data_IF_703385583279
#
_entry.id   IF_703385583279
#
_cell.length_a   1.000
_cell.length_b   1.000
_cell.length_c   1.000
_cell.angle_alpha   90.00
_cell.angle_beta   90.00
_cell.angle_gamma   90.00
#
_symmetry.space_group_name_H-M   'P 1'
#
loop_
_entity.id
_entity.type
_entity.pdbx_description
1 polymer ?
#
# COMPACT_ATOMS: atom_id res chain seq x y z
N UNK A 1 -25.81 24.07 63.05
CA UNK A 1 -24.75 23.19 62.46
C UNK A 1 -25.37 22.43 61.29
N UNK A 2 -24.28 22.32 60.27
CA UNK A 2 -25.25 21.95 58.75
C UNK A 2 -25.03 22.83 57.70
N UNK A 3 -24.05 23.64 57.22
CA UNK A 3 -23.02 23.67 56.21
C UNK A 3 -23.16 22.89 55.18
N UNK A 4 -23.23 23.59 54.18
CA UNK A 4 -23.20 23.81 52.64
C UNK A 4 -22.65 22.04 52.64
N UNK A 5 -23.71 20.94 51.66
CA UNK A 5 -23.23 19.71 51.02
C UNK A 5 -23.73 19.87 50.15
N UNK A 6 -23.53 21.05 49.26
CA UNK A 6 -24.15 20.82 47.49
C UNK A 6 -23.90 21.16 46.55
N UNK A 7 -22.99 21.76 46.30
CA UNK A 7 -21.66 22.12 45.75
C UNK A 7 -20.16 22.10 45.44
N UNK A 8 -19.49 21.35 45.22
CA UNK A 8 -18.34 19.89 44.79
C UNK A 8 -18.59 19.36 44.11
N UNK A 9 -19.52 18.60 43.39
CA UNK A 9 -19.80 17.93 42.56
C UNK A 9 -19.67 17.82 41.11
N UNK A 10 -19.77 19.47 40.92
CA UNK A 10 -20.02 19.71 39.42
C UNK A 10 -18.99 20.09 38.40
N UNK A 11 -17.39 20.58 39.25
CA UNK A 11 -16.29 20.81 38.54
C UNK A 11 -15.55 19.67 37.88
N UNK A 12 -15.84 18.60 38.56
CA UNK A 12 -14.48 17.31 38.04
C UNK A 12 -14.72 16.17 36.75
N UNK A 13 -15.74 16.87 36.22
CA UNK A 13 -16.41 16.14 34.98
C UNK A 13 -15.97 16.66 33.74
N UNK A 14 -15.12 17.27 33.33
CA UNK A 14 -15.06 18.27 32.17
C UNK A 14 -13.20 18.13 31.83
N UNK A 15 -12.80 17.08 32.24
CA UNK A 15 -11.15 17.23 32.43
C UNK A 15 -10.63 15.63 31.20
N UNK A 16 -11.33 15.01 30.47
CA UNK A 16 -11.30 13.77 29.50
C UNK A 16 -12.06 13.91 28.29
N UNK A 17 -12.21 15.04 27.68
CA UNK A 17 -11.76 15.09 26.15
C UNK A 17 -10.69 14.92 25.37
N UNK A 18 -9.86 14.08 25.38
CA UNK A 18 -9.13 13.64 24.76
C UNK A 18 -9.27 13.83 23.48
N UNK A 19 -8.36 15.05 22.47
CA UNK A 19 -8.87 14.82 21.00
C UNK A 19 -8.69 13.83 20.12
N UNK A 20 -9.30 12.87 19.83
CA UNK A 20 -9.45 12.14 18.45
C UNK A 20 -8.13 12.50 17.41
N UNK A 21 -7.25 11.72 17.63
CA UNK A 21 -6.05 12.35 16.85
C UNK A 21 -6.32 10.75 15.94
N UNK A 22 -6.93 11.73 14.62
CA UNK A 22 -8.04 11.11 13.35
C UNK A 22 -6.18 11.20 12.49
N UNK A 23 -5.91 10.34 12.66
CA UNK A 23 -4.56 9.62 11.08
C UNK A 23 -5.74 10.01 9.83
N UNK A 24 -5.14 10.98 8.99
CA UNK A 24 -5.58 11.03 7.95
C UNK A 24 -4.52 11.09 7.03
N UNK A 25 -4.82 10.30 5.98
CA UNK A 25 -4.05 9.90 4.65
C UNK A 25 -3.79 10.89 3.75
N UNK A 26 -2.71 11.75 3.34
CA UNK A 26 -2.86 12.28 2.17
C UNK A 26 -1.91 11.82 0.81
N UNK A 27 -2.65 11.82 -0.60
CA UNK A 27 -2.37 11.55 -1.00
C UNK A 27 -1.81 12.35 -1.99
N UNK A 28 -0.57 12.79 -2.64
CA UNK A 28 0.20 13.71 -3.54
C UNK A 28 -0.20 13.02 -4.80
N UNK A 29 -0.07 14.11 -5.32
CA UNK A 29 0.26 13.82 -7.26
C UNK A 29 1.58 14.60 -7.29
N UNK A 30 2.41 13.87 -8.16
CA UNK A 30 3.53 14.45 -9.13
C UNK A 30 3.82 16.20 -8.98
N UNK A 31 4.67 16.71 -8.47
CA UNK A 31 4.37 18.14 -8.54
C UNK A 31 3.39 18.88 -7.67
N UNK A 32 2.93 18.20 -6.44
CA UNK A 32 2.17 18.92 -5.54
C UNK A 32 2.38 18.95 -4.37
N UNK A 33 2.45 20.03 -3.34
CA UNK A 33 2.60 20.07 -2.24
C UNK A 33 2.02 20.29 -0.95
N UNK A 34 1.94 19.80 -0.21
CA UNK A 34 0.83 19.89 1.01
C UNK A 34 1.62 20.28 2.23
N UNK A 35 1.14 21.32 3.06
CA UNK A 35 1.87 22.07 4.13
C UNK A 35 1.61 21.06 5.28
N UNK A 36 2.31 20.01 6.01
CA UNK A 36 2.01 19.63 7.25
C UNK A 36 2.91 20.12 8.93
N UNK A 37 1.95 21.31 9.53
CA UNK A 37 2.54 21.49 10.50
C UNK A 37 3.41 23.06 9.96
N UNK A 38 4.84 23.02 10.27
CA UNK A 38 5.50 23.95 10.03
C UNK A 38 6.57 23.32 8.11
N UNK A 39 6.22 22.28 8.10
CA UNK A 39 6.79 21.48 6.64
C UNK A 39 5.66 22.00 5.41
N UNK A 40 6.94 21.93 4.83
CA UNK A 40 6.46 21.67 3.12
C UNK A 40 6.40 20.18 2.36
N UNK A 41 5.48 19.67 2.46
CA UNK A 41 6.12 18.22 2.10
C UNK A 41 5.61 18.46 0.27
N UNK A 42 6.61 18.04 -0.42
CA UNK A 42 6.49 17.87 -1.87
C UNK A 42 6.73 16.93 -2.71
N UNK A 43 5.82 16.80 -3.48
CA UNK A 43 5.98 15.22 -4.43
C UNK A 43 6.73 15.73 -5.36
N UNK A 44 8.25 15.01 -5.26
CA UNK A 44 9.29 15.98 -6.01
C UNK A 44 8.74 14.36 -7.50
N UNK A 45 8.34 15.16 -8.75
CA UNK A 45 8.81 14.51 -9.97
C UNK A 45 10.15 15.55 -10.35
N UNK A 46 11.00 14.13 -10.12
CA UNK A 46 12.82 14.42 -10.70
C UNK A 46 12.45 14.73 -12.16
N UNK A 47 12.91 16.30 -12.46
CA UNK A 47 13.14 17.14 -13.75
C UNK A 47 14.48 16.36 -14.46
N UNK A 48 14.97 15.33 -14.51
CA UNK A 48 15.90 15.31 -15.58
C UNK A 48 16.40 13.60 -14.91
N UNK A 49 15.59 12.87 -14.26
CA UNK A 49 15.57 11.49 -14.04
C UNK A 49 15.13 10.76 -15.24
N UNK A 50 15.71 9.51 -15.54
CA UNK A 50 14.31 8.87 -16.13
C UNK A 50 13.04 8.46 -15.87
N UNK A 51 11.77 8.75 -15.97
CA UNK A 51 10.75 8.76 -14.89
C UNK A 51 10.91 7.25 -14.42
N UNK A 52 10.67 6.74 -13.32
CA UNK A 52 10.48 5.45 -12.78
C UNK A 52 9.22 5.27 -12.07
N UNK A 53 8.87 4.12 -12.16
CA UNK A 53 7.88 3.74 -10.88
C UNK A 53 8.22 4.13 -9.74
N UNK A 54 7.09 4.29 -9.16
CA UNK A 54 7.46 4.37 -7.76
C UNK A 54 6.94 3.03 -6.92
N UNK A 55 7.08 2.51 -5.74
CA UNK A 55 7.37 1.25 -5.28
C UNK A 55 6.36 1.91 -4.08
N UNK A 56 5.51 0.78 -3.42
CA UNK A 56 4.85 0.37 -2.53
C UNK A 56 5.24 -0.60 -1.96
N UNK A 57 5.22 -1.22 -0.38
CA UNK A 57 5.09 -2.73 -0.37
C UNK A 57 4.00 -2.83 1.22
N UNK A 58 3.77 -3.38 0.79
CA UNK A 58 2.27 -4.23 2.02
C UNK A 58 2.35 -5.74 2.55
N UNK A 59 1.82 -6.06 3.90
CA UNK A 59 1.87 -7.43 4.34
C UNK A 59 0.71 -8.37 3.51
N UNK A 60 1.26 -9.38 2.88
CA UNK A 60 0.22 -10.27 1.96
C UNK A 60 -0.04 -11.65 3.08
N UNK A 61 0.82 -11.83 3.62
CA UNK A 61 0.84 -13.11 4.09
C UNK A 61 1.12 -12.78 5.40
N UNK A 62 0.11 -12.74 6.59
CA UNK A 62 1.07 -12.10 8.49
C UNK A 62 0.48 -13.49 8.97
N UNK A 63 1.45 -13.75 9.81
CA UNK A 63 1.64 -14.55 11.12
C UNK A 63 0.99 -14.20 11.78
N UNK A 64 0.03 -14.62 12.35
CA UNK A 64 -0.74 -13.96 13.48
C UNK A 64 0.28 -14.43 15.10
N UNK A 65 1.04 -15.51 14.90
CA UNK A 65 1.53 -16.14 16.51
C UNK A 65 2.61 -15.35 16.02
N UNK A 66 3.52 -15.82 14.91
CA UNK A 66 4.71 -14.62 15.56
C UNK A 66 4.69 -13.44 14.83
N UNK A 67 3.82 -12.85 14.84
CA UNK A 67 3.33 -11.44 14.33
C UNK A 67 4.49 -10.63 12.99
N UNK A 68 4.82 -11.70 12.59
CA UNK A 68 5.88 -11.26 10.85
C UNK A 68 5.05 -11.76 9.45
N UNK A 69 5.69 -10.27 8.81
CA UNK A 69 5.21 -11.10 7.52
C UNK A 69 5.64 -11.91 6.93
N UNK A 70 5.02 -12.77 6.50
CA UNK A 70 5.73 -13.90 5.71
C UNK A 70 5.97 -13.87 4.58
N UNK A 71 5.21 -12.88 3.30
CA UNK A 71 5.21 -12.23 2.08
C UNK A 71 4.49 -10.76 1.73
N UNK A 72 5.54 -10.08 1.38
CA UNK A 72 5.25 -8.99 1.00
C UNK A 72 4.62 -8.72 -0.75
N UNK A 73 3.42 -7.91 -0.56
CA UNK A 73 3.18 -7.43 -2.09
C UNK A 73 3.69 -6.10 -2.37
N UNK A 74 4.07 -5.82 -3.48
CA UNK A 74 4.51 -5.15 -4.19
C UNK A 74 3.42 -4.21 -4.89
N UNK A 75 3.49 -2.97 -4.69
CA UNK A 75 2.61 -2.00 -6.15
C UNK A 75 3.36 -1.26 -6.59
N UNK A 76 3.59 -1.03 -7.85
CA UNK A 76 4.61 -0.12 -9.05
C UNK A 76 3.44 0.91 -9.12
N UNK A 77 3.84 2.09 -9.27
CA UNK A 77 2.63 3.27 -9.56
C UNK A 77 3.71 3.72 -10.48
N UNK A 78 2.86 4.50 -11.88
CA UNK A 78 3.89 5.29 -12.84
C UNK A 78 2.53 5.77 -13.68
N UNK A 79 2.26 7.19 -13.47
CA UNK A 79 1.36 8.26 -14.10
C UNK A 79 0.08 7.91 -14.02
N UNK A 80 -0.51 7.13 -13.14
CA UNK A 80 -1.67 7.21 -12.23
C UNK A 80 -1.77 4.93 -13.13
N UNK A 81 -0.97 4.45 -14.01
CA UNK A 81 -0.69 3.05 -13.69
C UNK A 81 -0.11 2.19 -12.57
N UNK A 82 -0.55 1.49 -12.25
CA UNK A 82 -0.40 0.38 -10.99
C UNK A 82 -0.30 -0.74 -11.45
N UNK A 83 0.88 -1.53 -11.13
CA UNK A 83 1.19 -3.03 -11.74
C UNK A 83 1.42 -3.69 -10.13
N UNK A 84 1.02 -4.90 -9.68
CA UNK A 84 0.91 -5.65 -8.63
C UNK A 84 1.83 -6.99 -8.62
N UNK A 85 3.26 -6.72 -7.79
CA UNK A 85 3.43 -8.16 -7.91
C UNK A 85 3.20 -9.05 -6.50
N UNK A 86 2.01 -9.71 -6.57
CA UNK A 86 1.78 -10.62 -5.59
C UNK A 86 1.94 -12.00 -5.09
N UNK A 87 1.68 -13.15 -4.43
CA UNK A 87 1.97 -14.03 -3.96
C UNK A 87 0.96 -14.53 -4.82
N UNK A 88 0.65 -15.75 -6.21
CA UNK A 88 -0.08 -15.93 -6.77
C UNK A 88 -0.97 -17.63 -6.25
N UNK A 89 0.26 -18.19 -6.11
CA UNK A 89 0.12 -19.54 -4.88
C UNK A 89 0.61 -19.72 -3.85
N UNK A 90 0.02 -20.00 -3.07
CA UNK A 90 0.35 -19.99 -1.42
C UNK A 90 0.32 -21.35 -0.67
N UNK A 91 1.49 -22.02 -0.03
CA UNK A 91 1.57 -23.06 0.33
C UNK A 91 1.51 -22.68 1.90
N UNK A 92 0.62 -23.00 2.81
CA UNK A 92 -0.24 -22.77 4.14
C UNK A 92 0.79 -23.67 4.88
N UNK A 93 0.87 -24.87 4.51
CA UNK A 93 2.30 -25.41 5.21
C UNK A 93 3.41 -25.32 5.39
N UNK A 94 4.29 -25.25 4.45
CA UNK A 94 5.43 -25.00 4.16
C UNK A 94 5.37 -23.16 4.53
N UNK A 95 4.56 -22.12 4.77
CA UNK A 95 4.54 -20.70 4.61
C UNK A 95 5.60 -19.93 3.39
N UNK A 96 5.09 -20.38 2.66
CA UNK A 96 6.13 -20.17 1.34
C UNK A 96 5.36 -19.74 -0.04
N UNK A 97 5.64 -18.92 -0.59
CA UNK A 97 5.08 -18.13 -1.85
C UNK A 97 5.34 -18.92 -3.23
N UNK A 98 4.68 -19.75 -3.78
CA UNK A 98 5.38 -21.03 -4.99
C UNK A 98 5.82 -20.38 -6.00
N UNK A 99 4.28 -19.50 -6.28
CA UNK A 99 4.35 -18.55 -7.40
C UNK A 99 3.88 -17.12 -7.42
N UNK A 100 4.93 -15.75 -7.60
CA UNK A 100 4.61 -14.70 -7.65
C UNK A 100 4.28 -13.97 -8.57
N UNK A 101 3.56 -12.81 -8.85
CA UNK A 101 3.24 -12.07 -10.68
C UNK A 101 4.97 -11.38 -10.13
N UNK A 102 5.19 -10.91 -11.29
CA UNK A 102 5.99 -9.84 -11.73
C UNK A 102 5.97 -8.64 -12.67
N UNK A 103 6.21 -7.85 -12.06
CA UNK A 103 6.07 -6.61 -13.23
C UNK A 103 7.15 -5.17 -13.50
N UNK A 104 7.09 -5.43 -14.70
CA UNK A 104 8.53 -4.90 -15.45
C UNK A 104 7.93 -3.90 -16.21
N UNK A 105 8.56 -2.51 -15.61
CA UNK A 105 8.22 -1.41 -16.60
C UNK A 105 9.15 -1.33 -17.65
N UNK A 106 8.23 -0.54 -18.59
CA UNK A 106 9.02 -0.56 -20.16
C UNK A 106 8.75 1.37 -20.06
N UNK A 107 9.89 2.31 -19.63
CA UNK A 107 9.97 2.85 -20.15
C UNK A 107 9.80 3.74 -20.91
N UNK A 108 9.72 3.17 -22.46
CA UNK A 108 9.63 3.52 -23.54
C UNK A 108 8.61 3.80 -23.89
N UNK A 109 7.74 3.07 -23.51
CA UNK A 109 6.38 2.41 -23.53
C UNK A 109 5.47 3.36 -23.21
N UNK A 110 6.14 4.15 -21.40
CA UNK A 110 5.66 4.27 -20.61
C UNK A 110 4.31 3.38 -19.57
N UNK A 111 4.41 1.77 -19.67
CA UNK A 111 3.35 0.68 -18.99
C UNK A 111 4.36 -0.30 -18.29
N UNK A 112 3.38 -1.18 -17.98
CA UNK A 112 3.90 -2.35 -17.51
C UNK A 112 3.49 -3.40 -18.23
N UNK A 113 4.42 -4.10 -17.61
CA UNK A 113 4.08 -5.69 -18.46
C UNK A 113 4.06 -6.25 -17.24
N UNK A 114 2.75 -7.50 -16.51
CA UNK A 114 2.70 -8.02 -15.59
C UNK A 114 3.12 -9.59 -15.81
N UNK A 115 4.10 -10.69 -15.66
CA UNK A 115 4.01 -11.79 -15.76
C UNK A 115 3.02 -12.59 -14.59
N UNK A 116 2.60 -13.32 -14.90
CA UNK A 116 1.35 -14.13 -14.08
C UNK A 116 1.62 -15.81 -14.30
N UNK A 117 0.88 -16.91 -13.30
CA UNK A 117 1.01 -17.95 -13.79
C UNK A 117 -0.24 -18.04 -14.31
N UNK A 118 -0.66 -18.40 -15.20
CA UNK A 118 -1.28 -19.09 -16.27
C UNK A 118 -2.24 -20.38 -15.98
N UNK A 119 -1.01 -21.41 -15.74
CA UNK A 119 -1.30 -23.05 -15.53
C UNK A 119 -0.26 -23.48 -14.55
N UNK A 120 -0.88 -23.60 -13.40
CA UNK A 120 0.22 -23.87 -12.14
C UNK A 120 -0.05 -25.25 -12.06
N UNK A 121 0.40 -25.94 -11.75
CA UNK A 121 0.46 -27.65 -11.11
C UNK A 121 0.50 -27.57 -10.25
N UNK A 122 0.09 -28.10 -8.84
CA UNK A 122 -0.22 -28.03 -7.81
C UNK A 122 0.20 -29.61 -7.00
N UNK A 123 0.75 -30.61 -8.06
CA UNK A 123 1.49 -31.66 -7.66
C UNK A 123 2.72 -31.10 -7.53
N UNK A 124 3.43 -30.97 -8.67
CA UNK A 124 4.87 -30.82 -8.80
C UNK A 124 5.24 -29.24 -8.21
N UNK A 125 4.29 -28.42 -7.96
CA UNK A 125 4.20 -26.73 -7.35
C UNK A 125 5.43 -26.00 -7.96
N UNK A 126 4.61 -26.37 -9.74
CA UNK A 126 5.58 -25.27 -10.65
C UNK A 126 4.66 -24.73 -11.68
N UNK A 127 4.84 -23.46 -12.24
CA UNK A 127 3.89 -22.74 -12.68
C UNK A 127 4.49 -23.42 -14.47
N UNK A 128 3.68 -24.07 -15.40
CA UNK A 128 3.99 -24.63 -16.63
C UNK A 128 3.87 -23.71 -17.55
N UNK A 129 3.12 -22.62 -17.36
CA UNK A 129 2.62 -21.40 -18.65
C UNK A 129 2.49 -20.54 -17.58
N UNK A 130 3.27 -19.04 -18.39
CA UNK A 130 3.08 -17.60 -17.91
C UNK A 130 2.66 -17.23 -18.91
N UNK A 131 1.60 -15.82 -18.04
CA UNK A 131 1.12 -14.94 -19.22
C UNK A 131 1.38 -13.87 -18.74
N UNK A 132 1.45 -13.04 -20.40
CA UNK A 132 2.00 -11.35 -19.76
C UNK A 132 0.96 -11.34 -20.19
N UNK A 133 0.99 -9.51 -19.35
CA UNK A 133 -0.34 -8.68 -19.70
C UNK A 133 0.01 -7.42 -19.94
N UNK A 134 -0.32 -6.75 -20.65
CA UNK A 134 0.48 -5.23 -20.82
C UNK A 134 -0.59 -4.15 -19.92
N UNK A 135 -0.28 -3.80 -18.84
CA UNK A 135 -1.18 -2.71 -18.12
C UNK A 135 -0.83 -1.04 -18.62
N UNK A 136 -1.48 -0.57 -19.16
CA UNK A 136 -1.55 0.74 -20.25
C UNK A 136 -2.89 1.28 -19.00
N UNK A 137 -2.42 3.00 -18.66
CA UNK A 137 -3.20 3.78 -17.96
C UNK A 137 -4.32 3.72 -19.05
N UNK A 138 -5.61 3.71 -18.34
CA UNK A 138 -6.99 4.04 -18.68
C UNK A 138 -6.85 6.39 -18.70
N UNK A 139 -6.07 6.87 -19.31
CA UNK A 139 -6.23 8.09 -19.30
C UNK A 139 -7.59 8.55 -20.09
N UNK A 140 -8.35 8.78 -19.06
CA UNK A 140 -9.37 9.08 -19.02
C UNK A 140 -10.49 8.82 -20.52
N UNK A 141 -11.70 8.03 -20.63
CA UNK A 141 -12.94 8.63 -20.89
C UNK A 141 -13.56 9.66 -20.02
N UNK A 142 -13.74 10.76 -20.87
CA UNK A 142 -14.09 12.04 -20.38
C UNK A 142 -15.57 12.24 -20.40
#
# INVERSE_FOLDING_TARGET
>A
MKVLLGMTLLLVATLLAAPAIQARDIVLGIGESVQVGNDRVTCGGGQGEVAAPLSTTDCQQWDDYSKTCLYERTVMSFNGVECVEECQHWDSYSKTCLYATKCEFNASQRLFVRTSCADFDTYDNVCRRTKQEKIIGSHGRR
#
